data_IF_800755412516
#
_entry.id   IF_800755412516
#
_cell.length_a   1.000
_cell.length_b   1.000
_cell.length_c   1.000
_cell.angle_alpha   90.00
_cell.angle_beta   90.00
_cell.angle_gamma   90.00
#
_symmetry.space_group_name_H-M   'P 1'
#
loop_
_entity.id
_entity.type
_entity.pdbx_description
1 polymer ?
#
# COMPACT_ATOMS: atom_id res chain seq x y z
N UNK A 1 -20.29 0.17 12.70
CA UNK A 1 -19.14 0.92 11.76
C UNK A 1 -18.82 0.03 11.49
N UNK A 2 -18.54 -0.59 10.20
CA UNK A 2 -17.39 -1.57 9.64
C UNK A 2 -16.69 -1.35 8.17
N UNK A 3 -16.95 0.06 8.42
CA UNK A 3 -16.20 1.16 7.13
C UNK A 3 -14.53 1.39 7.12
N UNK A 4 -14.03 1.11 8.41
CA UNK A 4 -12.63 1.20 8.36
C UNK A 4 -11.72 -0.05 9.02
N UNK A 5 -12.57 -1.30 8.76
CA UNK A 5 -11.74 -2.46 9.64
C UNK A 5 -10.61 -2.59 8.98
N UNK A 6 -9.60 -3.00 9.78
CA UNK A 6 -8.58 -3.96 9.30
C UNK A 6 -8.76 -4.97 8.78
N UNK A 7 -9.65 -5.46 9.05
CA UNK A 7 -10.40 -6.75 7.93
C UNK A 7 -10.93 -6.81 6.90
N UNK A 8 -10.68 -5.83 6.28
CA UNK A 8 -10.78 -5.57 4.86
C UNK A 8 -9.60 -5.50 4.13
N UNK A 9 -8.91 -5.03 4.38
CA UNK A 9 -7.21 -5.68 3.79
C UNK A 9 -7.10 -7.07 3.68
N UNK A 10 -7.09 -7.73 2.63
CA UNK A 10 -6.85 -9.12 2.42
C UNK A 10 -5.37 -9.46 1.85
N UNK A 11 -5.36 -10.67 2.10
CA UNK A 11 -4.11 -11.00 1.80
C UNK A 11 -2.95 -10.33 2.63
N UNK A 12 -3.12 -9.75 3.54
CA UNK A 12 -1.70 -9.32 4.48
C UNK A 12 -0.37 -9.14 4.43
N UNK A 13 -0.14 -10.72 4.77
CA UNK A 13 0.92 -11.44 4.55
C UNK A 13 1.63 -11.65 3.45
N UNK A 14 1.26 -11.05 2.33
CA UNK A 14 1.91 -10.28 0.79
C UNK A 14 2.71 -8.93 1.36
N UNK A 15 1.52 -8.23 1.80
CA UNK A 15 2.38 -6.72 2.80
C UNK A 15 3.70 -7.04 3.48
N UNK A 16 3.33 -7.95 4.43
CA UNK A 16 4.46 -8.33 5.32
C UNK A 16 5.51 -9.06 4.55
N UNK A 17 5.57 -9.47 3.85
CA UNK A 17 6.77 -10.09 2.96
C UNK A 17 7.39 -8.89 2.30
N UNK A 18 6.58 -8.22 1.92
CA UNK A 18 7.61 -6.76 1.29
C UNK A 18 8.08 -6.18 1.75
N UNK A 19 7.48 -5.80 2.96
CA UNK A 19 8.06 -4.87 4.24
C UNK A 19 9.35 -6.06 4.30
N UNK A 20 9.24 -7.42 4.90
CA UNK A 20 10.28 -8.05 5.19
C UNK A 20 11.61 -8.31 4.43
N UNK A 21 11.43 -8.09 2.84
CA UNK A 21 12.07 -8.01 2.04
C UNK A 21 13.02 -6.93 1.96
N UNK A 22 12.39 -6.02 1.88
CA UNK A 22 12.76 -4.33 1.91
C UNK A 22 14.11 -4.06 3.53
N UNK A 23 13.06 -4.87 4.64
CA UNK A 23 13.97 -4.81 5.80
C UNK A 23 14.79 -5.36 5.45
N UNK A 24 15.14 -6.24 5.07
CA UNK A 24 16.02 -7.28 5.19
C UNK A 24 17.39 -6.75 4.39
N UNK A 25 16.72 -6.45 2.90
CA UNK A 25 18.06 -5.89 2.17
C UNK A 25 18.60 -4.75 2.60
N UNK A 26 18.03 -3.66 3.42
CA UNK A 26 18.15 -2.70 4.16
C UNK A 26 19.48 -3.07 5.66
N UNK A 27 18.95 -4.22 6.13
CA UNK A 27 19.77 -4.53 7.10
C UNK A 27 21.23 -4.74 6.80
N UNK A 28 21.14 -6.14 5.66
CA UNK A 28 22.43 -6.19 4.78
C UNK A 28 23.24 -4.70 4.04
N UNK A 29 22.36 -4.04 3.40
CA UNK A 29 22.81 -2.77 3.58
C UNK A 29 23.93 -1.98 4.41
N UNK A 30 23.19 -2.21 5.52
CA UNK A 30 23.71 -1.54 6.71
C UNK A 30 24.92 -2.07 7.29
N UNK A 31 24.84 -3.64 7.38
CA UNK A 31 26.23 -4.29 7.15
C UNK A 31 27.17 -3.78 6.36
N UNK A 32 26.98 -3.71 5.24
CA UNK A 32 27.89 -3.54 4.07
C UNK A 32 29.00 -2.71 4.30
N UNK A 33 30.36 -2.64 4.15
CA UNK A 33 31.42 -1.55 4.35
C UNK A 33 30.87 -0.38 3.11
N UNK A 34 30.71 0.90 3.75
CA UNK A 34 30.33 2.15 2.80
C UNK A 34 30.87 2.45 1.33
N UNK A 35 31.97 1.65 0.85
CA UNK A 35 33.18 1.27 -0.45
C UNK A 35 32.21 0.93 -0.94
N UNK A 36 31.18 -0.41 -0.96
CA UNK A 36 30.56 -1.19 -1.81
C UNK A 36 29.09 -0.58 -2.32
N UNK A 37 28.88 -0.58 -3.80
CA UNK A 37 27.95 -0.10 -4.57
C UNK A 37 25.85 -0.08 -3.62
N UNK A 38 25.43 0.71 -3.17
CA UNK A 38 24.21 0.39 -2.76
C UNK A 38 23.15 -0.58 -3.65
N UNK A 39 23.77 -1.61 -4.66
CA UNK A 39 22.89 -2.25 -5.39
C UNK A 39 21.95 -2.92 -4.99
N UNK A 40 22.89 -3.46 -3.96
CA UNK A 40 21.59 -5.31 -3.27
C UNK A 40 20.23 -4.01 -2.73
N UNK A 41 20.44 -3.19 -1.67
CA UNK A 41 19.38 -2.07 -1.68
C UNK A 41 18.51 -1.81 -2.68
N UNK A 42 19.05 -1.18 -3.50
CA UNK A 42 18.39 -0.96 -4.74
C UNK A 42 17.54 -1.83 -5.22
N UNK A 43 17.96 -2.89 -5.88
CA UNK A 43 17.38 -4.59 -6.13
C UNK A 43 16.57 -4.85 -5.10
N UNK A 44 16.68 -5.11 -3.85
CA UNK A 44 15.58 -5.04 -2.81
C UNK A 44 14.71 -4.50 -2.87
N UNK A 45 14.41 -3.15 -2.73
CA UNK A 45 13.44 -2.23 -3.01
C UNK A 45 12.34 -2.52 -4.13
N UNK A 46 13.45 -2.27 -5.15
CA UNK A 46 12.44 -2.88 -6.41
C UNK A 46 11.34 -4.22 -6.09
N UNK A 47 12.10 -5.31 -5.70
CA UNK A 47 11.45 -6.21 -5.43
C UNK A 47 10.32 -6.64 -4.33
N UNK A 48 10.62 -5.49 -3.47
CA UNK A 48 9.31 -5.18 -2.01
C UNK A 48 8.15 -4.79 -2.67
N UNK A 49 8.49 -3.37 -3.60
CA UNK A 49 7.65 -2.69 -4.41
C UNK A 49 7.00 -3.55 -5.25
N UNK A 50 7.48 -4.54 -6.26
CA UNK A 50 6.84 -4.66 -7.06
C UNK A 50 5.92 -6.29 -5.91
N UNK A 51 5.99 -6.52 -5.22
CA UNK A 51 5.45 -7.49 -4.17
C UNK A 51 4.32 -7.03 -3.60
N UNK A 52 4.53 -5.50 -3.30
CA UNK A 52 3.30 -4.68 -2.66
C UNK A 52 2.30 -4.24 -3.98
N UNK A 53 2.87 -4.28 -5.06
CA UNK A 53 2.21 -3.73 -6.31
C UNK A 53 1.17 -5.16 -6.58
N UNK A 54 1.86 -6.65 -6.71
CA UNK A 54 0.88 -7.88 -6.52
C UNK A 54 0.08 -7.95 -5.87
N UNK A 55 0.20 -7.57 -4.04
CA UNK A 55 -0.28 -7.45 -3.35
C UNK A 55 -1.75 -6.23 -3.38
N UNK A 56 -1.11 -5.43 -4.43
CA UNK A 56 -2.62 -4.61 -4.70
C UNK A 56 -3.47 -5.01 -5.66
N UNK A 57 -2.73 -5.77 -6.65
CA UNK A 57 -3.72 -6.79 -7.63
C UNK A 57 -4.51 -7.04 -6.81
N UNK A 58 -4.09 -7.89 -6.08
CA UNK A 58 -5.10 -9.52 -5.87
C UNK A 58 -6.33 -9.07 -4.70
N UNK A 59 -5.49 -7.98 -4.12
CA UNK A 59 -6.47 -7.44 -2.72
C UNK A 59 -7.76 -6.56 -4.13
N UNK A 60 -7.42 -6.34 -5.00
CA UNK A 60 -8.05 -5.82 -5.75
C UNK A 60 -9.46 -6.33 -6.43
N UNK A 61 -8.94 -7.36 -6.90
CA UNK A 61 -9.58 -8.41 -7.53
C UNK A 61 -10.34 -9.55 -6.29
N UNK A 62 -10.07 -10.07 -4.95
CA UNK A 62 -10.50 -10.46 -4.16
C UNK A 62 -12.06 -9.85 -3.47
N UNK A 63 -12.33 -8.30 -3.98
CA UNK A 63 -12.78 -7.57 -3.29
C UNK A 63 -14.01 -6.87 -4.80
N UNK A 64 -13.89 -7.40 -6.27
CA UNK A 64 -14.56 -7.28 -7.12
C UNK A 64 -15.33 -8.33 -7.04
N UNK A 65 -16.75 -7.65 -7.25
CA UNK A 65 -18.12 -8.72 -6.48
C UNK A 65 -19.19 -8.27 -8.29
N UNK A 66 -20.12 -9.76 -8.36
CA UNK A 66 -20.07 -9.52 -9.84
C UNK A 66 -21.96 -9.05 -9.21
N UNK A 67 -22.34 -7.88 -9.85
CA UNK A 67 -23.74 -7.48 -9.38
C UNK A 67 -24.77 -8.34 -9.78
N UNK A 68 -25.55 -9.26 -8.21
CA UNK A 68 -26.39 -9.88 -8.82
C UNK A 68 -28.14 -9.31 -9.15
N UNK A 69 -27.69 -8.63 -9.39
CA UNK A 69 -28.77 -7.35 -10.23
C UNK A 69 -28.72 -7.53 -11.64
N UNK A 70 -27.28 -8.15 -12.32
CA UNK A 70 -26.64 -7.60 -13.35
C UNK A 70 -27.81 -8.83 -14.88
N UNK A 71 -28.38 -9.88 -14.22
CA UNK A 71 -29.27 -10.34 -14.86
C UNK A 71 -30.87 -10.00 -14.62
N UNK A 72 -30.88 -8.37 -14.42
CA UNK A 72 -32.52 -8.07 -13.96
C UNK A 72 -33.27 -7.98 -14.95
N UNK A 73 -34.50 -8.96 -15.29
CA UNK A 73 -35.18 -8.57 -16.30
C UNK A 73 -36.21 -7.21 -16.74
N UNK A 74 -35.71 -6.41 -15.63
CA UNK A 74 -36.58 -5.04 -15.48
C UNK A 74 -36.02 -4.39 -16.84
N UNK A 75 -35.70 -4.88 -17.58
CA UNK A 75 -34.94 -4.18 -18.88
C UNK A 75 -33.77 -2.90 -18.00
N UNK A 76 -33.48 -2.60 -17.41
CA UNK A 76 -32.76 -1.59 -16.94
C UNK A 76 -31.19 -2.14 -16.72
N UNK A 77 -30.08 -1.81 -17.69
CA UNK A 77 -28.82 -1.76 -17.73
C UNK A 77 -28.25 -2.08 -16.20
N UNK A 78 -27.83 -2.30 -15.26
CA UNK A 78 -27.35 -2.77 -14.09
C UNK A 78 -25.60 -2.81 -14.67
N UNK A 79 -25.02 -2.32 -14.09
CA UNK A 79 -23.49 -2.42 -14.10
C UNK A 79 -22.76 -3.69 -13.78
N UNK A 80 -21.95 -4.49 -14.79
CA UNK A 80 -21.29 -6.12 -14.47
C UNK A 80 -20.70 -5.68 -12.57
N UNK A 81 -20.07 -5.48 -12.23
CA UNK A 81 -18.98 -5.18 -10.74
C UNK A 81 -20.03 -4.15 -9.78
N UNK A 82 -20.29 -4.51 -8.53
CA UNK A 82 -20.68 -3.37 -8.08
C UNK A 82 -19.42 -3.10 -6.98
N UNK A 83 -19.35 -1.29 -7.41
CA UNK A 83 -18.57 -0.64 -7.09
C UNK A 83 -18.40 -1.02 -5.40
N UNK A 84 -17.65 -1.10 -4.78
CA UNK A 84 -17.11 -1.04 -3.26
C UNK A 84 -16.05 0.56 -2.80
N UNK A 85 -16.39 0.94 -1.89
CA UNK A 85 -15.85 2.51 -1.22
C UNK A 85 -14.68 1.25 -0.26
N UNK A 86 -13.77 1.41 -1.11
CA UNK A 86 -12.34 1.06 -0.45
C UNK A 86 -11.50 1.85 0.25
N UNK A 87 -12.29 2.77 1.50
CA UNK A 87 -12.26 4.05 2.09
C UNK A 87 -11.22 3.64 3.29
N UNK A 88 -10.83 2.38 3.24
CA UNK A 88 -9.99 1.74 4.60
C UNK A 88 -8.73 1.94 3.85
N UNK A 89 -8.21 2.05 2.40
CA UNK A 89 -6.84 2.30 1.83
C UNK A 89 -6.91 4.02 2.37
N UNK A 90 -7.90 4.61 2.24
CA UNK A 90 -7.43 6.15 2.31
C UNK A 90 -6.89 6.21 3.81
N UNK A 91 -7.91 5.77 4.45
CA UNK A 91 -7.91 5.59 5.79
C UNK A 91 -6.27 5.06 6.72
N UNK A 92 -6.02 3.98 6.32
CA UNK A 92 -4.79 3.90 6.55
C UNK A 92 -3.35 4.33 6.15
N UNK A 93 -4.00 4.76 4.61
CA UNK A 93 -2.88 5.29 4.26
C UNK A 93 -2.93 6.70 4.56
N UNK A 94 -3.43 7.18 5.12
CA UNK A 94 -3.63 8.41 5.91
C UNK A 94 -2.75 8.45 7.38
N UNK A 95 -3.32 7.96 7.94
CA UNK A 95 -2.22 6.86 9.26
C UNK A 95 -0.99 6.91 9.00
N UNK A 96 -0.38 6.25 8.05
CA UNK A 96 1.20 5.61 7.75
C UNK A 96 1.97 7.12 7.66
N UNK A 97 1.40 7.85 6.52
CA UNK A 97 1.72 9.12 6.10
C UNK A 97 1.86 10.22 7.34
N UNK A 98 0.55 10.10 8.23
CA UNK A 98 0.61 11.14 9.35
C UNK A 98 2.01 10.89 10.39
N UNK A 99 1.90 9.65 10.66
CA UNK A 99 2.93 8.70 11.71
C UNK A 99 4.53 9.00 10.79
N UNK A 100 4.93 8.61 9.88
CA UNK A 100 5.99 8.96 9.11
C UNK A 100 6.06 10.55 8.65
N UNK A 101 5.10 11.60 8.92
CA UNK A 101 5.92 12.59 8.65
C UNK A 101 6.05 13.20 10.13
N UNK A 102 5.43 13.13 11.18
CA UNK A 102 5.67 13.22 12.89
C UNK A 102 7.26 12.91 12.53
N UNK A 103 7.48 11.49 12.33
CA UNK A 103 8.68 11.12 12.65
C UNK A 103 9.61 11.85 12.12
N UNK A 104 9.61 12.28 11.07
CA UNK A 104 10.11 13.50 10.33
C UNK A 104 10.69 14.82 11.17
N UNK A 105 9.26 15.29 11.36
CA UNK A 105 9.17 16.27 12.01
C UNK A 105 10.66 16.36 13.34
N UNK A 106 10.11 15.10 14.11
CA UNK A 106 10.61 14.81 15.25
C UNK A 106 12.35 14.88 15.16
N UNK A 107 12.74 14.15 13.95
CA UNK A 107 13.98 13.98 13.58
C UNK A 107 14.65 15.29 13.54
N UNK A 108 13.83 16.45 12.62
CA UNK A 108 14.43 17.52 12.23
C UNK A 108 14.58 18.50 13.30
N UNK A 109 13.61 18.22 14.50
CA UNK A 109 13.61 19.37 15.40
C UNK A 109 14.38 18.60 16.53
N UNK A 110 15.42 17.66 16.57
CA UNK A 110 16.39 16.92 17.36
C UNK A 110 17.45 15.89 16.34
N UNK A 111 18.31 16.53 16.40
CA UNK A 111 18.79 15.78 15.32
C UNK A 111 19.49 14.62 16.26
N UNK A 112 19.43 14.39 17.34
CA UNK A 112 19.88 13.14 18.38
C UNK A 112 19.02 12.11 18.05
N UNK A 113 17.76 12.61 17.49
CA UNK A 113 16.69 11.14 17.17
C UNK A 113 17.58 10.58 15.39
N UNK A 114 18.03 10.65 14.87
CA UNK A 114 17.85 10.98 13.64
C UNK A 114 19.27 9.57 13.22
N UNK A 115 18.62 8.78 13.94
CA UNK A 115 19.56 7.25 14.05
C UNK A 115 18.97 6.68 12.61
N UNK A 116 19.66 6.00 12.27
CA UNK A 116 18.95 5.27 10.75
C UNK A 116 18.23 4.94 10.96
N UNK A 117 17.63 3.96 11.56
CA UNK A 117 16.77 3.59 11.22
C UNK A 117 15.35 3.86 11.71
N UNK A 118 15.19 5.18 12.23
CA UNK A 118 14.24 6.12 12.76
C UNK A 118 13.66 6.79 11.19
N UNK A 119 14.77 7.69 10.44
CA UNK A 119 15.12 7.89 9.10
C UNK A 119 14.57 7.17 8.52
N UNK A 120 14.72 5.76 8.12
CA UNK A 120 14.15 4.32 7.47
C UNK A 120 12.99 4.24 7.67
N UNK A 121 12.37 3.91 8.75
CA UNK A 121 10.92 3.69 9.64
C UNK A 121 9.95 4.68 8.58
N UNK A 122 10.48 6.27 9.26
CA UNK A 122 9.85 7.28 8.65
C UNK A 122 9.78 7.12 7.13
N UNK A 123 10.37 7.25 6.46
CA UNK A 123 10.76 7.08 4.40
C UNK A 123 9.75 5.69 4.52
N UNK A 124 9.91 4.51 4.82
CA UNK A 124 8.85 3.58 4.64
C UNK A 124 7.73 4.07 4.96
N UNK A 125 7.48 4.06 6.08
CA UNK A 125 5.63 4.98 6.52
C UNK A 125 5.21 5.43 4.97
N UNK A 126 6.05 6.66 4.79
CA UNK A 126 5.49 7.40 3.96
C UNK A 126 5.40 6.93 2.50
N UNK A 127 6.21 6.27 1.83
CA UNK A 127 6.12 5.59 0.71
C UNK A 127 5.12 4.11 0.84
N UNK A 128 4.69 3.65 1.78
CA UNK A 128 3.78 2.83 1.73
C UNK A 128 2.73 2.97 2.13
N UNK A 129 2.82 4.39 2.84
CA UNK A 129 1.08 5.10 3.09
C UNK A 129 1.03 5.87 1.51
N UNK A 130 2.00 6.29 0.56
CA UNK A 130 1.45 6.59 -0.62
C UNK A 130 0.80 5.72 -1.44
N UNK A 131 1.39 4.57 -1.38
CA UNK A 131 1.05 3.48 -2.00
C UNK A 131 -0.47 2.90 -1.72
N UNK A 132 -1.02 2.76 -0.67
CA UNK A 132 -2.36 2.54 -0.37
C UNK A 132 -2.47 4.18 -1.11
N UNK A 133 -2.64 4.88 -1.05
CA UNK A 133 -3.29 6.05 -1.91
C UNK A 133 -3.17 6.18 -3.38
N UNK A 134 -1.91 5.26 -3.98
CA UNK A 134 -2.11 4.87 -4.97
C UNK A 134 -2.98 3.84 -5.47
N UNK A 135 -3.10 3.13 -4.89
CA UNK A 135 -3.87 1.75 -4.94
C UNK A 135 -5.55 2.15 -4.70
N UNK A 136 -6.19 3.23 -3.93
CA UNK A 136 -6.90 3.72 -3.57
C UNK A 136 -7.75 4.44 -4.77
N UNK A 137 -7.13 5.08 -5.46
CA UNK A 137 -7.12 5.85 -6.64
C UNK A 137 -7.48 4.81 -8.32
N UNK A 138 -6.51 3.71 -8.17
CA UNK A 138 -6.40 2.57 -8.78
C UNK A 138 -7.37 2.38 -9.18
N UNK A 139 -7.83 1.86 -7.74
CA UNK A 139 -9.42 0.88 -7.72
C UNK A 139 -10.91 2.23 -8.09
N UNK A 140 -10.38 3.02 -7.78
CA UNK A 140 -11.18 4.26 -7.77
C UNK A 140 -11.80 4.09 -9.76
N UNK A 141 -10.62 4.17 -10.41
CA UNK A 141 -10.48 4.00 -11.59
C UNK A 141 -10.29 2.66 -12.52
N UNK A 142 -10.65 1.86 -12.06
CA UNK A 142 -10.70 0.75 -12.10
C UNK A 142 -12.68 0.56 -12.15
N UNK A 143 -13.31 1.23 -11.24
CA UNK A 143 -14.59 0.79 -10.79
C UNK A 143 -15.37 1.60 -11.54
N UNK A 144 -14.26 2.80 -12.24
CA UNK A 144 -15.48 3.80 -13.13
C UNK A 144 -15.45 3.20 -14.45
N UNK A 145 -14.12 2.75 -15.09
CA UNK A 145 -14.01 1.65 -16.02
C UNK A 145 -14.90 0.41 -16.38
N UNK A 146 -15.20 -0.37 -15.29
CA UNK A 146 -15.55 -1.56 -15.21
C UNK A 146 -17.28 -1.47 -14.87
N UNK A 147 -17.73 0.02 -14.12
CA UNK A 147 -19.15 0.14 -14.45
C UNK A 147 -19.81 0.94 -15.51
N UNK A 148 -18.98 1.48 -16.47
CA UNK A 148 -19.14 1.90 -17.35
C UNK A 148 -19.56 1.31 -18.76
N UNK A 149 -19.55 -0.15 -18.48
CA UNK A 149 -19.64 -1.22 -19.66
C UNK A 149 -21.19 -1.98 -19.51
#
# INVERSE_FOLDING_TARGET
>A
MKRFSIQQIRHKWILVISLAVFFVTYLIDLMSPREKPVTLFIVGAIVATLIAAVWAIVNYVTHLQVNPFYHDDTGKKQPIFQPKTHQYLFFWGSIAVLIGVILFILIFLNQNLALPWVVDLSVTLVCYGAGFYLSFFLYMLLDNLLSKK
#
